data_IF_229604821469
#
_entry.id   IF_229604821469
#
_cell.length_a   1.000
_cell.length_b   1.000
_cell.length_c   1.000
_cell.angle_alpha   90.00
_cell.angle_beta   90.00
_cell.angle_gamma   90.00
#
_symmetry.space_group_name_H-M   'P 1'
#
loop_
_entity.id
_entity.type
_entity.pdbx_description
1 polymer ?
#
# COMPACT_ATOMS: atom_id res chain seq x y z
N UNK A 1 11.93 -12.62 8.49
CA UNK A 1 11.52 -11.91 9.92
C UNK A 1 12.35 -12.92 10.84
N UNK A 2 13.28 -12.86 11.89
CA UNK A 2 14.16 -13.71 13.03
C UNK A 2 12.96 -14.13 13.94
N UNK A 3 12.49 -15.06 14.72
CA UNK A 3 11.88 -15.73 15.71
C UNK A 3 11.74 -14.11 17.08
N UNK A 4 13.37 -13.82 17.23
CA UNK A 4 13.45 -12.99 18.08
C UNK A 4 13.07 -11.19 17.72
N UNK A 5 12.82 -11.14 16.83
CA UNK A 5 11.77 -10.26 15.90
C UNK A 5 10.45 -9.62 16.23
N UNK A 6 10.23 -10.97 16.28
CA UNK A 6 8.30 -11.16 16.20
C UNK A 6 8.15 -9.77 17.27
N UNK A 7 7.33 -9.39 16.69
CA UNK A 7 6.69 -7.95 17.60
C UNK A 7 7.60 -7.43 18.38
N UNK A 8 8.63 -7.00 18.06
CA UNK A 8 9.55 -6.30 18.61
C UNK A 8 9.28 -5.40 19.52
N UNK A 9 8.31 -3.83 18.84
CA UNK A 9 8.04 -3.34 18.99
C UNK A 9 6.39 -3.18 19.29
N UNK A 10 5.94 -4.03 19.60
CA UNK A 10 4.79 -4.55 20.17
C UNK A 10 4.66 -3.71 21.86
N UNK A 11 2.89 -3.42 21.54
CA UNK A 11 3.10 -2.88 23.02
C UNK A 11 2.91 -4.10 24.19
N UNK A 12 2.42 -5.38 23.76
CA UNK A 12 2.43 -6.75 24.62
C UNK A 12 3.51 -7.71 24.42
N UNK A 13 5.01 -7.24 24.22
CA UNK A 13 5.58 -8.00 23.77
C UNK A 13 6.10 -8.82 24.86
N UNK A 14 5.76 -8.74 26.10
CA UNK A 14 6.43 -10.01 27.32
C UNK A 14 4.93 -10.97 26.96
N UNK A 15 3.85 -10.81 26.73
CA UNK A 15 3.12 -11.85 26.49
C UNK A 15 3.24 -12.95 25.68
N UNK A 16 4.22 -12.54 24.58
CA UNK A 16 4.65 -13.06 23.52
C UNK A 16 6.01 -13.97 22.97
N UNK A 17 6.96 -13.56 24.48
CA UNK A 17 8.32 -13.95 24.44
C UNK A 17 8.06 -15.94 25.08
N UNK A 18 6.98 -16.11 25.66
CA UNK A 18 6.72 -17.72 25.40
C UNK A 18 7.06 -18.34 24.10
N UNK A 19 5.57 -17.69 22.98
CA UNK A 19 5.25 -18.37 21.83
C UNK A 19 7.01 -18.43 21.30
N UNK A 20 8.10 -17.16 21.36
CA UNK A 20 8.88 -17.31 20.48
C UNK A 20 10.53 -18.13 20.99
N UNK A 21 9.96 -18.37 22.70
CA UNK A 21 10.72 -19.86 23.08
C UNK A 21 10.17 -20.97 22.67
N UNK A 22 8.70 -21.04 22.62
CA UNK A 22 8.11 -22.51 22.02
C UNK A 22 8.78 -22.78 20.81
N UNK A 23 8.83 -21.54 19.83
CA UNK A 23 9.49 -21.70 18.24
C UNK A 23 10.79 -21.99 18.34
N UNK A 24 12.05 -21.93 19.20
CA UNK A 24 12.84 -21.82 19.32
C UNK A 24 13.08 -23.12 19.33
N UNK A 25 12.64 -23.91 20.75
CA UNK A 25 12.53 -25.25 21.03
C UNK A 25 12.11 -26.08 20.47
N UNK A 26 10.89 -26.24 19.13
CA UNK A 26 10.08 -26.60 18.81
C UNK A 26 10.46 -26.93 17.47
N UNK A 27 11.10 -25.63 16.53
CA UNK A 27 11.15 -25.37 15.35
C UNK A 27 12.50 -25.52 14.62
N UNK A 28 13.20 -26.24 13.87
CA UNK A 28 14.13 -25.65 13.05
C UNK A 28 14.22 -24.53 12.28
N UNK A 29 14.87 -23.30 12.71
CA UNK A 29 14.30 -21.94 12.15
C UNK A 29 15.60 -22.10 10.70
N UNK A 30 15.11 -21.94 9.47
CA UNK A 30 16.23 -21.85 8.18
C UNK A 30 15.98 -20.34 7.85
N UNK A 31 17.23 -19.78 7.71
CA UNK A 31 17.07 -18.34 7.20
C UNK A 31 17.39 -17.96 5.78
N UNK A 32 16.38 -17.89 5.04
CA UNK A 32 16.62 -17.64 3.55
C UNK A 32 17.10 -16.39 3.30
N UNK A 33 18.63 -16.25 3.19
CA UNK A 33 19.67 -15.22 3.05
C UNK A 33 19.37 -15.05 1.39
N UNK A 34 18.28 -14.22 0.65
CA UNK A 34 18.67 -14.05 -0.49
C UNK A 34 19.10 -12.45 -0.98
N UNK A 35 19.68 -12.04 -2.01
CA UNK A 35 20.24 -10.83 -1.70
C UNK A 35 19.17 -10.10 -2.86
N UNK A 36 18.48 -10.77 -3.88
CA UNK A 36 17.73 -10.83 -4.56
C UNK A 36 16.04 -10.86 -4.64
N UNK A 37 15.58 -9.49 -4.63
CA UNK A 37 13.92 -10.12 -4.80
C UNK A 37 13.72 -10.75 -6.05
N UNK A 38 12.82 -11.84 -5.73
CA UNK A 38 12.61 -12.40 -7.05
C UNK A 38 11.60 -12.18 -7.62
N UNK A 39 10.38 -11.03 -7.13
CA UNK A 39 9.72 -10.27 -8.24
C UNK A 39 9.48 -9.37 -8.52
N UNK A 40 11.11 -8.81 -8.22
CA UNK A 40 12.10 -8.04 -9.72
C UNK A 40 12.37 -8.21 -10.77
N UNK A 41 12.18 -9.73 -10.83
CA UNK A 41 12.37 -10.35 -11.97
C UNK A 41 11.38 -10.30 -13.12
N UNK A 42 10.26 -10.19 -13.09
CA UNK A 42 8.99 -10.15 -14.09
C UNK A 42 8.79 -8.58 -14.05
N UNK A 43 9.41 -7.45 -13.60
CA UNK A 43 9.25 -6.31 -14.39
C UNK A 43 9.79 -5.49 -15.75
N UNK A 44 11.18 -6.28 -15.87
CA UNK A 44 11.44 -5.58 -16.90
C UNK A 44 11.25 -6.26 -18.55
N UNK A 45 10.05 -7.12 -18.24
CA UNK A 45 9.20 -7.55 -19.44
C UNK A 45 7.77 -6.40 -19.88
N UNK A 46 7.64 -6.02 -19.05
CA UNK A 46 5.96 -4.77 -19.69
C UNK A 46 6.38 -3.86 -18.85
N UNK A 47 6.37 -2.62 -19.36
CA UNK A 47 6.43 -1.63 -18.71
C UNK A 47 5.37 -1.25 -18.67
N UNK A 48 4.82 -1.19 -17.09
CA UNK A 48 3.68 -0.92 -16.26
C UNK A 48 3.50 0.36 -15.74
N UNK A 49 4.80 0.81 -15.60
CA UNK A 49 5.02 2.47 -15.09
C UNK A 49 5.55 3.03 -15.61
N UNK A 50 4.89 4.34 -16.07
CA UNK A 50 5.08 5.56 -16.69
C UNK A 50 5.83 7.09 -15.83
N UNK A 51 6.63 7.73 -15.64
CA UNK A 51 7.56 8.55 -15.15
C UNK A 51 6.63 9.90 -15.71
N UNK A 52 6.17 10.91 -15.42
CA UNK A 52 5.60 11.62 -15.97
C UNK A 52 6.91 13.10 -15.52
N UNK A 53 6.74 13.26 -16.97
CA UNK A 53 7.82 14.33 -17.31
C UNK A 53 7.37 15.38 -18.58
N UNK A 54 8.36 16.58 -19.05
CA UNK A 54 7.96 17.36 -19.66
C UNK A 54 7.40 16.41 -21.67
N UNK A 55 8.09 15.30 -21.80
CA UNK A 55 7.61 15.05 -23.18
C UNK A 55 6.93 13.77 -22.92
N UNK A 56 6.22 13.45 -21.63
CA UNK A 56 5.31 12.25 -21.42
C UNK A 56 3.84 13.00 -21.54
N UNK A 57 3.04 11.87 -22.69
CA UNK A 57 2.13 12.08 -23.67
C UNK A 57 1.02 11.20 -22.74
N UNK A 58 0.39 10.92 -21.96
CA UNK A 58 -0.51 10.41 -20.92
C UNK A 58 -1.55 10.06 -22.30
N UNK A 59 -1.84 10.41 -22.88
CA UNK A 59 -2.67 10.30 -24.19
C UNK A 59 -2.59 9.06 -25.40
N UNK A 60 -0.94 8.66 -24.83
CA UNK A 60 -0.16 7.53 -25.30
C UNK A 60 -0.72 6.49 -24.65
N UNK A 61 -0.92 5.79 -23.59
CA UNK A 61 -1.24 5.08 -22.66
C UNK A 61 -2.37 4.64 -22.71
N UNK A 62 -3.65 5.44 -22.75
CA UNK A 62 -4.84 5.14 -22.97
C UNK A 62 -5.22 4.47 -24.01
N UNK A 63 -6.23 3.53 -24.15
CA UNK A 63 -6.96 3.18 -24.93
C UNK A 63 -7.92 3.98 -26.09
N UNK A 64 -8.13 5.18 -25.17
CA UNK A 64 -9.63 6.08 -25.67
C UNK A 64 -9.00 7.52 -25.51
N UNK A 65 -9.23 8.40 -26.38
CA UNK A 65 -9.28 9.69 -26.14
C UNK A 65 -10.31 10.30 -25.26
N UNK A 66 -10.17 10.00 -23.88
CA UNK A 66 -11.13 10.34 -23.53
C UNK A 66 -10.95 11.72 -22.18
N UNK A 67 -9.67 11.78 -22.21
CA UNK A 67 -9.28 12.50 -20.91
C UNK A 67 -9.91 14.50 -20.94
N UNK A 68 -10.46 14.50 -22.07
CA UNK A 68 -10.99 15.71 -22.63
C UNK A 68 -12.97 15.77 -21.98
N UNK A 69 -13.36 14.18 -21.34
CA UNK A 69 -14.82 14.37 -20.51
C UNK A 69 -14.43 14.63 -19.10
N UNK A 70 -15.82 15.01 -18.36
CA UNK A 70 -16.05 15.26 -17.34
C UNK A 70 -16.00 13.42 -16.63
N UNK A 71 -15.48 13.51 -15.50
CA UNK A 71 -15.21 12.06 -15.03
C UNK A 71 -16.68 11.72 -14.31
N UNK A 72 -16.62 10.41 -14.99
CA UNK A 72 -17.96 9.12 -14.45
C UNK A 72 -17.93 8.80 -13.46
N UNK A 73 -18.80 8.39 -13.04
CA UNK A 73 -18.66 7.85 -11.36
C UNK A 73 -19.45 6.29 -11.88
N UNK A 74 -18.95 5.62 -10.94
CA UNK A 74 -19.06 3.92 -10.80
C UNK A 74 -19.14 4.21 -9.52
N UNK A 75 -20.68 2.87 -9.05
CA UNK A 75 -21.11 2.76 -7.83
C UNK A 75 -20.54 1.51 -7.54
N UNK A 76 -19.42 1.25 -6.43
CA UNK A 76 -18.97 0.35 -6.21
C UNK A 76 -19.23 0.22 -4.81
N UNK A 77 -19.99 -0.98 -4.20
CA UNK A 77 -20.73 -1.19 -2.48
C UNK A 77 -21.40 -0.28 -1.84
N UNK A 78 -22.24 0.74 -2.73
CA UNK A 78 -22.73 1.63 -2.38
C UNK A 78 -21.77 3.19 -1.98
N UNK A 79 -20.69 3.08 -2.72
CA UNK A 79 -19.75 4.37 -2.83
C UNK A 79 -19.74 4.73 -4.08
N UNK A 80 -20.02 5.99 -4.66
CA UNK A 80 -19.52 6.82 -5.92
C UNK A 80 -18.46 6.49 -5.99
N UNK A 81 -17.32 6.13 -7.15
CA UNK A 81 -15.63 6.80 -7.56
C UNK A 81 -15.66 7.49 -9.12
N UNK A 82 -15.20 8.05 -8.66
CA UNK A 82 -15.15 8.86 -10.12
C UNK A 82 -14.18 8.20 -10.91
N UNK A 83 -14.30 8.35 -11.89
CA UNK A 83 -13.28 7.21 -13.22
C UNK A 83 -13.08 8.15 -14.66
N UNK A 84 -12.49 8.17 -15.76
CA UNK A 84 -12.14 8.98 -16.43
C UNK A 84 -12.52 7.81 -17.92
N UNK A 85 -12.41 7.02 -18.02
CA UNK A 85 -12.47 5.94 -18.98
C UNK A 85 -12.73 4.61 -18.80
N UNK A 86 -13.28 3.97 -19.05
CA UNK A 86 -13.36 2.42 -18.81
C UNK A 86 -14.31 1.73 -20.15
N UNK A 87 -14.13 0.65 -20.33
CA UNK A 87 -14.45 0.04 -21.06
C UNK A 87 -15.15 -1.91 -20.00
N UNK A 88 -15.38 -2.74 -21.11
CA UNK A 88 -15.72 -3.91 -20.51
C UNK A 88 -14.58 -4.64 -19.91
N UNK A 89 -13.13 -4.60 -19.73
CA UNK A 89 -12.23 -5.13 -19.14
C UNK A 89 -11.02 -4.21 -18.22
N UNK A 90 -11.00 -2.86 -18.85
CA UNK A 90 -10.76 -1.78 -18.72
C UNK A 90 -11.52 -0.55 -17.96
N UNK A 91 -10.38 -0.11 -16.66
CA UNK A 91 -11.00 0.99 -16.17
C UNK A 91 -9.44 2.13 -15.72
N UNK A 92 -10.05 3.07 -15.80
CA UNK A 92 -9.21 4.29 -15.70
C UNK A 92 -9.19 5.12 -14.27
N UNK A 93 -8.31 5.45 -13.41
CA UNK A 93 -9.11 6.16 -12.10
C UNK A 93 -7.23 7.38 -11.96
N UNK A 94 -8.02 8.47 -11.27
CA UNK A 94 -7.17 9.07 -11.05
C UNK A 94 -6.91 8.67 -9.32
N UNK A 95 -5.52 9.04 -8.87
CA UNK A 95 -5.23 8.55 -8.06
C UNK A 95 -6.04 9.10 -6.34
N UNK A 96 -6.03 10.47 -6.78
CA UNK A 96 -7.16 10.78 -5.49
C UNK A 96 -8.10 10.88 -5.66
N UNK A 97 -9.37 10.04 -6.19
CA UNK A 97 -10.32 9.75 -6.23
C UNK A 97 -10.25 8.25 -6.18
N UNK A 98 -8.88 7.52 -6.28
CA UNK A 98 -9.26 6.18 -5.45
C UNK A 98 -8.44 5.98 -4.12
N UNK A 99 -7.40 6.71 -3.85
CA UNK A 99 -6.60 6.27 -2.92
C UNK A 99 -6.92 7.26 -1.78
N UNK A 100 -7.51 8.86 -1.96
CA UNK A 100 -7.33 9.76 -1.29
C UNK A 100 -8.69 9.67 -0.56
N UNK A 101 -9.92 9.28 -1.37
CA UNK A 101 -10.90 9.18 -0.69
C UNK A 101 -11.35 8.19 0.26
N UNK A 102 -12.93 7.84 0.45
CA UNK A 102 -13.06 7.15 1.56
C UNK A 102 -13.42 5.83 1.05
N UNK A 103 -12.25 5.06 1.10
CA UNK A 103 -11.82 3.83 0.36
C UNK A 103 -11.84 2.45 1.52
N UNK A 104 -12.24 1.49 1.06
CA UNK A 104 -12.01 0.32 1.89
C UNK A 104 -11.67 -1.21 1.19
N UNK A 105 -10.75 -1.82 1.73
CA UNK A 105 -10.27 -2.91 0.82
C UNK A 105 -11.45 -3.41 0.34
N UNK A 106 -12.59 -3.87 0.62
CA UNK A 106 -13.81 -4.23 -0.25
C UNK A 106 -13.81 -3.97 -1.25
N UNK A 107 -14.06 -2.03 -1.58
CA UNK A 107 -13.83 -1.39 -2.78
C UNK A 107 -12.69 -1.98 -3.77
N UNK A 108 -11.62 -2.24 -3.75
CA UNK A 108 -10.73 -2.71 -4.67
C UNK A 108 -10.83 -4.23 -5.18
N UNK A 109 -11.34 -4.82 -3.79
CA UNK A 109 -11.70 -6.59 -4.44
C UNK A 109 -12.42 -6.05 -5.16
N UNK A 110 -14.01 -5.39 -5.02
CA UNK A 110 -14.76 -5.37 -6.37
C UNK A 110 -14.80 -4.37 -7.71
N UNK A 111 -13.37 -3.71 -7.44
CA UNK A 111 -13.36 -3.55 -8.86
C UNK A 111 -11.72 -4.37 -9.41
N UNK A 112 -11.39 -5.28 -8.83
CA UNK A 112 -10.50 -6.02 -9.41
C UNK A 112 -11.10 -7.79 -9.76
N UNK A 113 -12.92 -7.74 -9.31
CA UNK A 113 -13.45 -8.60 -10.01
C UNK A 113 -14.26 -8.10 -11.26
N UNK A 114 -14.39 -6.88 -11.33
CA UNK A 114 -15.11 -6.52 -12.54
C UNK A 114 -13.77 -6.19 -13.65
N UNK A 115 -12.16 -5.92 -13.35
CA UNK A 115 -11.85 -5.24 -14.44
C UNK A 115 -10.52 -6.22 -14.20
N UNK A 116 -9.91 -6.40 -15.74
CA UNK A 116 -8.71 -7.13 -15.74
C UNK A 116 -7.52 -6.40 -15.80
N UNK A 117 -7.88 -4.88 -16.24
CA UNK A 117 -6.73 -3.70 -16.47
C UNK A 117 -6.97 -2.64 -15.29
N UNK A 118 -6.44 -2.27 -14.99
CA UNK A 118 -6.54 -0.90 -13.80
C UNK A 118 -5.39 -0.28 -14.52
N UNK A 119 -5.60 1.09 -14.74
CA UNK A 119 -4.64 2.38 -14.54
C UNK A 119 -5.14 3.22 -13.69
N UNK A 120 -4.37 3.92 -13.54
CA UNK A 120 -3.92 4.35 -12.01
C UNK A 120 -3.43 5.90 -12.41
N UNK A 121 -3.56 6.91 -12.48
CA UNK A 121 -2.62 8.02 -13.29
C UNK A 121 -2.46 8.87 -11.70
N UNK A 122 -1.72 9.79 -12.40
CA UNK A 122 -1.44 10.98 -11.31
C UNK A 122 -0.71 10.40 -9.83
N UNK A 123 -0.23 9.36 -10.13
CA UNK A 123 0.14 8.84 -8.36
C UNK A 123 1.63 10.02 -8.05
N UNK A 124 1.57 10.47 -6.58
CA UNK A 124 2.41 11.58 -6.45
C UNK A 124 3.01 10.84 -5.73
N UNK A 125 4.58 11.66 -4.96
CA UNK A 125 5.24 10.64 -4.02
C UNK A 125 4.39 10.64 -2.80
N UNK A 126 4.69 9.47 -2.54
CA UNK A 126 3.60 9.04 -1.05
C UNK A 126 4.96 9.17 0.36
N UNK A 127 3.96 9.06 1.61
CA UNK A 127 4.97 9.44 2.62
C UNK A 127 5.01 11.62 2.65
N UNK A 128 6.25 11.56 3.22
CA UNK A 128 6.70 13.10 3.07
C UNK A 128 6.98 13.17 5.17
N UNK A 129 7.31 14.74 4.97
CA UNK A 129 7.93 14.98 6.56
C UNK A 129 6.77 14.51 7.72
N UNK A 130 7.31 14.09 8.05
CA UNK A 130 6.61 13.63 9.45
C UNK A 130 5.99 15.06 10.27
N UNK A 131 4.48 15.41 10.25
CA UNK A 131 4.33 16.43 11.32
C UNK A 131 3.85 15.63 12.45
N UNK A 132 3.50 14.59 12.97
CA UNK A 132 3.10 14.57 14.17
C UNK A 132 3.41 13.10 14.57
N UNK A 133 3.88 13.19 16.02
CA UNK A 133 4.35 11.76 16.54
C UNK A 133 4.07 11.60 17.95
N UNK A 134 3.39 10.37 17.93
CA UNK A 134 2.40 10.09 19.04
C UNK A 134 3.27 9.16 19.55
N UNK A 135 3.55 9.04 21.35
CA UNK A 135 4.12 8.14 21.85
C UNK A 135 2.61 7.54 22.56
N UNK A 136 2.29 6.57 22.07
CA UNK A 136 1.55 5.28 22.78
C UNK A 136 2.07 4.63 23.73
N UNK A 137 1.54 4.79 24.98
CA UNK A 137 1.60 3.76 25.86
C UNK A 137 0.41 3.11 26.20
N UNK A 138 1.05 1.65 26.23
CA UNK A 138 0.25 1.12 26.51
C UNK A 138 -0.29 0.77 27.39
N UNK A 139 -1.32 1.22 28.20
CA UNK A 139 -2.06 0.72 29.43
C UNK A 139 -3.62 0.55 29.08
N UNK A 140 -4.53 -0.69 28.32
CA UNK A 140 -5.72 -0.44 28.05
C UNK A 140 -6.37 -1.10 29.59
N UNK A 141 -5.50 -1.61 30.00
CA UNK A 141 -6.14 -2.60 31.44
C UNK A 141 -6.03 -2.14 33.23
N UNK A 142 -5.28 -0.40 32.98
CA UNK A 142 -4.88 -0.43 34.38
C UNK A 142 -4.07 -1.02 35.19
N UNK A 143 -3.53 -2.30 34.93
CA UNK A 143 -2.65 -3.05 35.81
C UNK A 143 -1.35 -2.55 35.73
N UNK A 144 -0.66 -2.20 36.58
CA UNK A 144 0.41 -1.65 37.12
C UNK A 144 1.60 -2.68 36.34
N UNK A 145 1.72 -3.69 35.78
CA UNK A 145 2.35 -4.36 35.09
C UNK A 145 4.12 -3.72 34.95
N UNK A 146 5.30 -4.51 36.23
CA UNK A 146 6.21 -4.66 35.85
C UNK A 146 6.89 -4.93 34.46
N UNK A 147 6.67 -4.69 33.37
CA UNK A 147 7.51 -5.32 32.40
C UNK A 147 8.05 -4.22 31.33
N UNK A 148 8.93 -4.44 30.05
CA UNK A 148 9.05 -3.35 29.35
C UNK A 148 7.95 -3.13 28.30
N UNK A 149 7.36 -2.39 28.56
CA UNK A 149 6.31 -1.63 27.88
C UNK A 149 7.12 -0.80 26.60
N UNK A 150 6.84 -1.41 25.53
CA UNK A 150 8.08 -1.16 24.46
C UNK A 150 6.89 0.25 24.08
N UNK A 151 7.64 1.69 23.95
CA UNK A 151 7.03 2.91 23.73
C UNK A 151 7.22 2.94 21.93
N UNK A 152 6.29 2.65 21.35
CA UNK A 152 5.83 3.05 20.15
C UNK A 152 5.41 4.23 19.52
N UNK A 153 6.33 4.61 19.19
CA UNK A 153 6.09 5.90 18.63
C UNK A 153 5.78 5.89 17.03
N UNK A 154 4.26 6.43 16.84
CA UNK A 154 3.66 6.70 15.50
C UNK A 154 4.17 7.52 15.47
N UNK A 155 4.83 8.00 13.70
CA UNK A 155 5.12 9.25 13.16
C UNK A 155 4.03 9.17 11.95
N UNK A 156 2.79 10.02 11.37
CA UNK A 156 2.18 10.73 11.10
C UNK A 156 2.62 11.69 9.45
N UNK A 157 2.65 10.85 8.26
CA UNK A 157 3.19 12.38 7.32
C UNK A 157 1.73 12.00 6.42
N UNK A 158 1.87 13.36 5.80
CA UNK A 158 0.68 13.47 4.97
C UNK A 158 0.03 12.64 3.95
N UNK A 159 0.95 12.50 3.23
CA UNK A 159 0.08 11.14 2.47
C UNK A 159 0.13 9.70 3.20
N UNK A 160 0.38 9.42 4.23
CA UNK A 160 0.31 7.59 5.23
C UNK A 160 -0.76 7.46 4.40
N UNK A 161 -2.08 7.86 4.70
CA UNK A 161 -3.56 6.82 4.37
C UNK A 161 -3.58 6.90 2.96
N UNK A 162 -3.09 7.69 1.91
CA UNK A 162 -3.18 7.25 0.32
C UNK A 162 -2.08 6.27 0.11
N UNK A 163 -1.07 6.27 0.86
CA UNK A 163 -0.07 5.09 0.72
C UNK A 163 -0.55 3.50 1.36
N UNK A 164 -1.53 3.52 2.49
CA UNK A 164 -1.87 2.80 2.75
C UNK A 164 -3.12 2.24 1.55
N UNK A 165 -3.40 3.09 1.85
CA UNK A 165 -4.60 2.46 0.36
C UNK A 165 -4.39 1.84 -0.82
N UNK A 166 -3.02 2.77 -1.30
CA UNK A 166 -2.30 2.64 -2.24
C UNK A 166 -1.42 0.89 -2.10
N UNK A 167 -1.30 0.57 -1.10
CA UNK A 167 -0.66 -0.72 -0.88
C UNK A 167 -1.51 -2.03 -0.82
N UNK A 168 -2.87 -1.55 -0.22
CA UNK A 168 -4.11 -2.40 -0.32
C UNK A 168 -4.60 -2.41 -1.64
N UNK A 169 -4.85 -1.59 -2.35
CA UNK A 169 -4.77 -1.88 -3.81
C UNK A 169 -3.68 -2.68 -4.90
N UNK A 170 -2.61 -2.50 -4.72
CA UNK A 170 -1.91 -3.21 -5.32
C UNK A 170 -1.94 -4.60 -4.93
N UNK A 171 -1.96 -5.01 -3.40
CA UNK A 171 -2.33 -5.90 -2.95
C UNK A 171 -3.63 -7.24 -3.82
N UNK A 172 -4.50 -6.44 -3.73
CA UNK A 172 -5.69 -7.41 -4.15
C UNK A 172 -5.76 -7.26 -5.67
N UNK A 173 -5.24 -6.31 -6.52
CA UNK A 173 -5.06 -6.54 -7.68
C UNK A 173 -3.95 -7.57 -8.00
N UNK A 174 -2.79 -7.44 -7.38
CA UNK A 174 -2.07 -8.61 -7.64
C UNK A 174 -2.72 -10.08 -7.30
N UNK A 175 -3.08 -10.35 -6.21
CA UNK A 175 -4.09 -11.51 -5.81
C UNK A 175 -5.26 -11.76 -6.79
N UNK A 176 -5.76 -11.03 -7.09
CA UNK A 176 -6.72 -10.68 -8.40
C UNK A 176 -5.96 -11.24 -10.23
N UNK A 177 -4.87 -11.17 -9.96
CA UNK A 177 -3.96 -11.46 -11.04
C UNK A 177 -4.33 -10.40 -12.51
N UNK A 178 -4.68 -8.65 -11.75
CA UNK A 178 -5.54 -7.72 -12.20
C UNK A 178 -3.54 -7.00 -13.12
N UNK A 179 -4.21 -6.52 -13.71
CA UNK A 179 -2.67 -5.68 -14.45
C UNK A 179 -3.21 -4.39 -14.38
N UNK A 180 -1.62 -3.74 -13.51
CA UNK A 180 -1.85 -2.69 -13.31
C UNK A 180 -0.82 -1.30 -13.54
N UNK A 181 -1.22 -0.54 -14.69
CA UNK A 181 -0.19 0.09 -15.13
C UNK A 181 -0.36 1.87 -14.36
N UNK A 182 0.37 2.56 -14.40
CA UNK A 182 0.48 3.57 -13.20
C UNK A 182 1.48 4.38 -13.86
N UNK A 183 1.07 6.09 -13.99
CA UNK A 183 1.86 7.20 -14.27
C UNK A 183 1.89 7.60 -12.52
N UNK A 184 3.45 8.35 -12.65
CA UNK A 184 3.72 8.74 -11.55
C UNK A 184 4.69 10.00 -11.57
N UNK A 185 5.14 11.36 -10.87
CA UNK A 185 5.42 12.21 -10.65
C UNK A 185 6.93 11.94 -10.35
N UNK A 186 7.05 11.08 -9.49
CA UNK A 186 8.37 10.58 -9.11
C UNK A 186 8.70 8.74 -9.20
N UNK A 187 10.17 8.71 -9.63
CA UNK A 187 10.62 7.32 -9.81
C UNK A 187 10.16 6.34 -8.91
N UNK A 188 9.99 5.09 -8.87
CA UNK A 188 9.23 4.11 -8.21
C UNK A 188 10.20 3.62 -6.68
N UNK A 189 11.49 3.72 -6.60
CA UNK A 189 12.73 4.23 -5.66
C UNK A 189 12.24 5.36 -5.06
N UNK A 190 11.86 6.24 -5.51
CA UNK A 190 11.07 7.48 -4.52
C UNK A 190 9.93 7.30 -4.50
N UNK A 191 9.10 6.65 -4.96
CA UNK A 191 7.93 6.74 -4.58
C UNK A 191 7.17 6.76 -3.01
N UNK A 192 8.13 6.23 -2.18
CA UNK A 192 7.93 6.09 -0.71
C UNK A 192 8.91 6.69 -0.14
N UNK A 193 8.96 8.37 0.20
CA UNK A 193 9.52 8.90 1.51
C UNK A 193 9.32 9.38 2.97
N UNK A 194 10.43 9.45 3.53
CA UNK A 194 9.84 9.74 4.84
C UNK A 194 9.05 9.43 5.78
N UNK A 195 8.32 8.35 5.76
CA UNK A 195 7.09 8.19 6.78
C UNK A 195 7.44 6.89 7.60
N UNK A 196 6.94 6.75 8.38
CA UNK A 196 6.86 5.58 9.45
C UNK A 196 5.42 5.05 8.70
N UNK A 197 5.54 4.15 7.80
CA UNK A 197 4.24 3.24 8.12
C UNK A 197 4.12 2.51 9.30
N UNK A 198 3.97 2.69 10.11
CA UNK A 198 3.72 2.24 11.69
C UNK A 198 2.75 1.02 11.63
N UNK A 199 2.76 0.53 10.28
CA UNK A 199 2.04 -0.32 10.40
C UNK A 199 3.29 -1.77 9.89
N UNK A 200 3.67 -2.77 10.39
CA UNK A 200 4.43 -3.72 9.63
C UNK A 200 3.41 -4.09 10.16
N UNK A 201 2.86 -5.12 9.72
CA UNK A 201 1.71 -6.11 9.64
C UNK A 201 2.55 -7.12 10.52
#
# INVERSE_FOLDING_TARGET
>A
CAPDDLYKDGLQRASFLPAIDAIHQNMKIIELMGTKDHRERHLHTLQNYFLINEDFQETALLPDKHLDKPPEVIEILGREINYLSKNNSTIVFEFEDLCLGPRSHFDYIEIAKQFSIVYLLNVPALGGAVYERIKARGTEDGSVGSGDTGEREVMLAPMDDGARRFIALVDELYDQQVALYLTCYVSLDKLYTHGSLAFQF
#
